data_IF_831123208702
#
_entry.id   IF_831123208702
#
_cell.length_a   1.000
_cell.length_b   1.000
_cell.length_c   1.000
_cell.angle_alpha   90.00
_cell.angle_beta   90.00
_cell.angle_gamma   90.00
#
_symmetry.space_group_name_H-M   'P 1'
#
loop_
_entity.id
_entity.type
_entity.pdbx_description
1 polymer ?
#
# COMPACT_ATOMS: atom_id res chain seq x y z
N UNK A 1 38.31 12.64 2.07
CA UNK A 1 37.37 12.41 0.89
C UNK A 1 38.03 10.95 0.37
N UNK A 2 37.32 10.18 0.71
CA UNK A 2 38.17 9.21 -0.56
C UNK A 2 37.33 8.48 -1.34
N UNK A 3 37.34 9.36 -2.75
CA UNK A 3 36.83 8.91 -4.14
C UNK A 3 36.58 7.57 -4.71
N UNK A 4 35.38 7.13 -4.24
CA UNK A 4 35.15 6.07 -4.39
C UNK A 4 34.39 5.82 -5.56
N UNK A 5 35.44 5.60 -6.80
CA UNK A 5 34.65 5.73 -7.98
C UNK A 5 33.81 4.80 -8.71
N UNK A 6 32.50 4.67 -8.88
CA UNK A 6 31.42 3.95 -8.99
C UNK A 6 31.61 3.31 -10.16
N UNK A 7 32.37 2.23 -10.79
CA UNK A 7 32.76 1.83 -11.46
C UNK A 7 31.36 1.27 -12.27
N UNK A 8 30.12 2.25 -12.98
CA UNK A 8 28.99 1.85 -13.71
C UNK A 8 29.91 1.00 -14.90
N UNK A 9 29.10 -0.13 -14.26
CA UNK A 9 29.29 -2.30 -14.97
C UNK A 9 28.58 -1.60 -16.56
N UNK A 10 29.77 -1.07 -17.28
CA UNK A 10 29.99 -1.08 -18.69
C UNK A 10 28.93 -2.45 -19.05
N UNK A 11 27.56 -2.08 -19.70
CA UNK A 11 26.50 -3.22 -20.25
C UNK A 11 27.44 -3.72 -21.18
N UNK A 12 28.24 -4.82 -21.28
CA UNK A 12 29.04 -5.36 -22.42
C UNK A 12 28.08 -5.97 -23.62
N UNK A 13 27.95 -5.35 -24.87
CA UNK A 13 27.36 -6.23 -25.79
C UNK A 13 26.86 -7.27 -25.94
N UNK A 14 26.02 -7.69 -26.25
CA UNK A 14 25.24 -9.43 -25.79
C UNK A 14 26.14 -10.12 -26.90
N UNK A 15 27.23 -10.84 -26.57
CA UNK A 15 28.09 -11.93 -27.25
C UNK A 15 26.80 -12.73 -28.24
N UNK A 16 27.08 -12.67 -29.46
CA UNK A 16 26.64 -13.64 -30.02
C UNK A 16 26.58 -15.18 -29.65
N UNK A 17 27.94 -14.93 -29.53
CA UNK A 17 28.57 -16.56 -29.12
C UNK A 17 27.80 -16.90 -27.99
N UNK A 18 27.52 -16.46 -26.55
CA UNK A 18 26.62 -17.18 -25.70
C UNK A 18 24.70 -16.52 -26.50
N UNK A 19 24.58 -15.98 -27.20
CA UNK A 19 23.36 -16.21 -27.72
C UNK A 19 22.75 -18.00 -28.26
N UNK A 20 23.56 -17.74 -28.88
CA UNK A 20 24.18 -19.66 -29.75
C UNK A 20 23.99 -20.65 -28.75
N UNK A 21 24.85 -20.30 -27.95
CA UNK A 21 24.99 -21.70 -26.72
C UNK A 21 23.84 -21.52 -25.40
N UNK A 22 23.16 -20.51 -25.31
CA UNK A 22 21.76 -20.91 -24.82
C UNK A 22 20.74 -21.38 -25.78
N UNK A 23 20.52 -21.00 -27.27
CA UNK A 23 19.37 -21.70 -28.16
C UNK A 23 20.37 -23.49 -28.08
N UNK A 24 21.18 -23.80 -28.02
CA UNK A 24 21.39 -25.16 -27.97
C UNK A 24 21.30 -25.79 -26.72
N UNK A 25 21.55 -25.13 -26.15
CA UNK A 25 21.49 -25.77 -24.11
C UNK A 25 19.80 -25.76 -23.85
N UNK A 26 18.77 -25.05 -24.63
CA UNK A 26 17.13 -25.28 -24.71
C UNK A 26 17.50 -25.90 -25.82
N UNK A 27 17.97 -26.30 -26.88
CA UNK A 27 17.53 -27.51 -28.08
C UNK A 27 17.67 -28.74 -27.17
N UNK A 28 18.63 -28.82 -26.80
CA UNK A 28 19.20 -30.23 -25.72
C UNK A 28 18.06 -30.48 -24.89
N UNK A 29 18.13 -29.49 -23.58
CA UNK A 29 16.82 -29.58 -23.03
C UNK A 29 15.18 -29.71 -23.43
N UNK A 30 15.26 -29.77 -24.83
CA UNK A 30 13.41 -30.06 -25.33
C UNK A 30 13.19 -31.51 -25.26
N UNK A 31 14.35 -32.20 -25.37
CA UNK A 31 14.36 -33.43 -24.99
C UNK A 31 14.03 -33.95 -23.72
N UNK A 32 13.91 -33.79 -22.40
CA UNK A 32 14.33 -33.89 -21.22
C UNK A 32 14.34 -32.40 -20.02
N UNK A 33 13.27 -33.17 -18.82
CA UNK A 33 12.75 -31.89 -17.72
C UNK A 33 14.27 -31.25 -17.53
N UNK A 34 14.12 -29.74 -18.10
CA UNK A 34 14.93 -28.42 -17.97
C UNK A 34 15.64 -28.41 -16.58
N UNK A 35 14.94 -28.36 -16.10
CA UNK A 35 15.29 -27.84 -14.47
C UNK A 35 16.15 -28.79 -13.63
N UNK A 36 15.85 -29.95 -14.09
CA UNK A 36 16.45 -31.31 -13.50
C UNK A 36 18.13 -31.22 -13.73
N UNK A 37 18.14 -31.05 -14.86
CA UNK A 37 19.57 -31.03 -15.66
C UNK A 37 21.08 -29.88 -14.97
N UNK A 38 20.26 -28.34 -14.45
CA UNK A 38 21.04 -27.24 -14.58
C UNK A 38 21.48 -27.60 -13.23
N UNK A 39 20.45 -27.57 -12.03
CA UNK A 39 20.76 -28.22 -10.66
C UNK A 39 21.46 -29.36 -10.34
N UNK A 40 20.63 -30.29 -11.28
CA UNK A 40 21.87 -31.68 -10.83
C UNK A 40 23.55 -31.10 -11.36
N UNK A 41 23.35 -30.32 -12.15
CA UNK A 41 25.40 -29.84 -12.85
C UNK A 41 25.54 -29.36 -11.76
N UNK A 42 24.94 -28.51 -10.76
CA UNK A 42 25.88 -27.81 -9.59
C UNK A 42 25.49 -28.18 -8.21
N UNK A 43 24.76 -29.04 -7.76
CA UNK A 43 24.51 -30.12 -6.58
C UNK A 43 24.55 -30.95 -6.04
N UNK A 44 25.00 -31.55 -7.01
CA UNK A 44 25.30 -33.45 -6.38
C UNK A 44 26.68 -33.49 -6.50
N UNK A 45 27.12 -34.07 -4.88
CA UNK A 45 28.68 -34.29 -4.94
C UNK A 45 28.84 -35.35 -5.64
N UNK A 46 30.35 -35.48 -6.35
CA UNK A 46 30.69 -36.44 -7.96
C UNK A 46 30.43 -37.86 -7.34
N UNK A 47 30.46 -38.18 -6.37
CA UNK A 47 30.79 -39.55 -6.05
C UNK A 47 30.21 -41.04 -6.55
N UNK A 48 28.36 -40.48 -6.60
CA UNK A 48 27.61 -41.81 -6.93
C UNK A 48 26.49 -41.92 -8.10
N UNK A 49 27.28 -40.72 -9.37
CA UNK A 49 26.58 -40.88 -10.28
C UNK A 49 27.43 -42.22 -11.46
N UNK A 50 26.64 -43.49 -11.65
CA UNK A 50 26.61 -44.12 -12.75
C UNK A 50 27.01 -43.44 -14.22
N UNK A 51 28.35 -43.80 -14.44
CA UNK A 51 29.06 -42.97 -15.72
C UNK A 51 28.30 -43.55 -16.78
N UNK A 52 27.13 -42.52 -17.03
CA UNK A 52 26.20 -42.61 -18.23
C UNK A 52 26.61 -41.04 -18.81
N UNK A 53 27.40 -40.96 -19.77
CA UNK A 53 27.86 -40.31 -21.28
C UNK A 53 28.16 -38.54 -20.49
N UNK A 54 28.87 -38.37 -19.09
CA UNK A 54 29.19 -36.63 -19.43
C UNK A 54 30.19 -36.22 -20.73
N UNK A 55 29.64 -36.26 -21.84
CA UNK A 55 30.18 -35.54 -22.65
C UNK A 55 31.47 -34.54 -21.94
N UNK A 56 32.21 -34.09 -22.21
CA UNK A 56 33.15 -33.37 -21.54
C UNK A 56 32.87 -31.82 -21.79
N UNK A 57 32.48 -31.33 -21.50
CA UNK A 57 32.22 -29.59 -21.62
C UNK A 57 33.25 -29.16 -22.65
N UNK A 58 34.54 -29.31 -22.78
CA UNK A 58 35.33 -29.15 -23.98
C UNK A 58 34.72 -29.54 -25.30
N UNK A 59 34.22 -31.02 -25.33
CA UNK A 59 33.53 -31.82 -26.67
C UNK A 59 32.44 -30.57 -27.09
N UNK A 60 31.79 -30.77 -26.01
CA UNK A 60 30.46 -29.44 -26.51
C UNK A 60 30.64 -28.45 -27.03
N UNK A 61 31.79 -27.44 -26.01
CA UNK A 61 32.47 -26.01 -26.72
C UNK A 61 33.13 -26.44 -28.00
N UNK A 62 33.71 -27.46 -28.31
CA UNK A 62 34.34 -27.77 -29.93
C UNK A 62 33.19 -27.81 -31.05
N UNK A 63 32.55 -29.13 -30.88
CA UNK A 63 31.22 -28.91 -31.43
C UNK A 63 30.63 -27.43 -31.94
N UNK A 64 30.44 -27.26 -30.76
CA UNK A 64 29.34 -26.18 -30.74
C UNK A 64 30.07 -24.59 -31.48
N UNK A 65 31.83 -24.92 -31.68
CA UNK A 65 32.43 -24.11 -32.34
C UNK A 65 32.33 -24.44 -33.59
N UNK A 66 32.38 -25.34 -33.97
CA UNK A 66 32.18 -25.95 -35.96
C UNK A 66 31.08 -25.28 -36.13
N UNK A 67 29.62 -25.66 -35.39
CA UNK A 67 28.11 -25.21 -35.77
C UNK A 67 28.13 -23.90 -35.90
N UNK A 68 28.52 -23.35 -34.85
CA UNK A 68 28.39 -21.75 -34.83
C UNK A 68 28.77 -21.00 -36.08
N UNK A 69 30.10 -21.69 -36.43
CA UNK A 69 30.47 -21.24 -37.97
C UNK A 69 29.82 -21.09 -38.98
N UNK A 70 28.83 -22.44 -38.93
CA UNK A 70 27.85 -22.54 -39.89
C UNK A 70 26.93 -21.40 -40.14
N UNK A 71 26.29 -21.84 -38.83
CA UNK A 71 25.43 -20.84 -38.67
C UNK A 71 24.98 -19.53 -39.29
N UNK A 72 24.04 -18.81 -40.32
CA UNK A 72 23.79 -17.93 -40.89
C UNK A 72 24.04 -16.72 -40.13
N UNK A 73 23.95 -15.48 -40.44
CA UNK A 73 23.80 -14.66 -39.76
C UNK A 73 22.57 -13.61 -39.85
N UNK A 74 21.69 -14.06 -40.74
CA UNK A 74 20.58 -14.18 -40.09
C UNK A 74 19.95 -14.61 -39.07
N UNK A 75 20.02 -16.26 -38.64
CA UNK A 75 19.95 -16.74 -37.64
C UNK A 75 20.62 -16.62 -36.27
N UNK A 76 22.23 -15.80 -36.57
CA UNK A 76 22.72 -15.80 -35.20
C UNK A 76 21.97 -14.20 -34.73
N UNK A 77 21.36 -13.45 -35.81
CA UNK A 77 20.86 -11.73 -35.30
C UNK A 77 19.52 -12.56 -34.63
N UNK A 78 18.89 -13.58 -34.82
CA UNK A 78 17.45 -13.84 -34.17
C UNK A 78 17.64 -14.40 -32.90
N UNK A 79 18.70 -15.43 -32.95
CA UNK A 79 19.20 -15.99 -31.56
C UNK A 79 19.72 -14.58 -30.70
N UNK A 80 20.28 -13.67 -31.06
CA UNK A 80 20.63 -12.76 -30.43
C UNK A 80 19.95 -11.80 -29.64
N UNK A 81 18.79 -11.25 -30.69
CA UNK A 81 17.59 -11.13 -30.10
C UNK A 81 16.51 -11.88 -29.49
N UNK A 82 16.07 -13.24 -29.49
CA UNK A 82 15.32 -14.27 -28.71
C UNK A 82 16.04 -14.23 -27.17
N UNK A 83 17.71 -14.15 -27.02
CA UNK A 83 18.19 -14.43 -26.10
C UNK A 83 18.23 -12.88 -25.25
N UNK A 84 18.10 -11.61 -25.87
CA UNK A 84 17.99 -10.72 -25.22
C UNK A 84 16.55 -10.08 -24.48
N UNK A 85 15.81 -10.69 -25.31
CA UNK A 85 14.03 -11.20 -24.75
C UNK A 85 14.36 -12.05 -23.20
N UNK A 86 14.79 -13.48 -23.80
CA UNK A 86 15.40 -14.10 -22.42
C UNK A 86 15.98 -13.37 -21.02
N UNK A 87 16.74 -12.77 -21.27
CA UNK A 87 17.58 -12.21 -20.37
C UNK A 87 16.74 -10.97 -19.93
N UNK A 88 15.81 -10.15 -20.21
CA UNK A 88 14.57 -9.36 -19.91
C UNK A 88 13.37 -10.08 -19.56
N UNK A 89 13.35 -10.69 -20.05
CA UNK A 89 12.41 -11.70 -18.58
C UNK A 89 13.06 -12.33 -17.52
N UNK A 90 14.05 -13.16 -17.58
CA UNK A 90 14.86 -13.47 -16.47
C UNK A 90 14.88 -12.27 -15.59
N UNK A 91 15.32 -11.26 -15.84
CA UNK A 91 15.29 -9.73 -15.55
C UNK A 91 14.13 -9.21 -14.72
N UNK A 92 12.85 -9.55 -15.39
CA UNK A 92 11.87 -8.86 -14.79
C UNK A 92 10.63 -9.92 -14.19
N UNK A 93 11.85 -11.54 -14.14
CA UNK A 93 10.69 -12.85 -13.94
C UNK A 93 10.09 -12.95 -12.77
N UNK A 94 8.85 -13.33 -11.99
CA UNK A 94 8.42 -13.67 -11.27
C UNK A 94 9.71 -14.76 -10.21
N UNK A 95 10.11 -14.21 -8.86
CA UNK A 95 10.83 -15.27 -8.93
C UNK A 95 9.97 -17.03 -7.91
N UNK A 96 10.05 -17.73 -8.31
CA UNK A 96 9.21 -18.96 -7.97
C UNK A 96 9.10 -18.91 -6.75
N UNK A 97 10.36 -19.18 -5.62
CA UNK A 97 10.29 -19.84 -4.66
C UNK A 97 10.15 -18.30 -3.49
N UNK A 98 9.76 -18.83 -2.27
CA UNK A 98 9.63 -17.89 -1.57
C UNK A 98 10.82 -17.19 -0.65
N UNK A 99 11.94 -17.88 -0.77
CA UNK A 99 13.25 -17.37 -0.13
C UNK A 99 14.18 -16.61 -1.60
N UNK A 100 13.53 -17.00 -2.53
CA UNK A 100 14.28 -16.73 -3.72
C UNK A 100 13.56 -14.73 -3.88
N UNK A 101 12.80 -14.68 -3.64
CA UNK A 101 11.85 -13.30 -3.63
C UNK A 101 11.87 -12.01 -2.22
N UNK A 102 12.00 -13.07 -0.94
CA UNK A 102 12.48 -12.10 -0.22
C UNK A 102 13.97 -11.89 -0.16
N UNK A 103 14.83 -12.83 -0.76
CA UNK A 103 16.12 -12.62 -0.74
C UNK A 103 16.12 -11.06 -1.99
N UNK A 104 15.57 -11.46 -3.01
CA UNK A 104 15.33 -10.69 -4.20
C UNK A 104 15.11 -8.97 -4.03
N UNK A 105 13.80 -9.14 -2.78
CA UNK A 105 13.49 -7.95 -2.42
C UNK A 105 14.64 -7.39 -1.35
N UNK A 106 14.82 -7.80 -0.74
CA UNK A 106 15.89 -7.05 0.47
C UNK A 106 17.31 -6.70 -0.83
N UNK A 107 17.57 -7.16 -1.41
CA UNK A 107 18.83 -7.08 -2.22
C UNK A 107 18.52 -5.82 -3.22
N UNK A 108 17.52 -5.62 -3.69
CA UNK A 108 16.76 -4.69 -4.20
C UNK A 108 16.62 -3.17 -4.10
N UNK A 109 15.81 -3.29 -2.38
CA UNK A 109 16.16 -2.32 -2.14
C UNK A 109 16.82 -1.54 -1.04
N UNK A 110 18.03 -2.59 -0.82
CA UNK A 110 19.72 -2.85 0.08
C UNK A 110 20.35 -1.60 -1.35
N UNK A 111 20.47 -2.06 -2.76
CA UNK A 111 20.87 -1.41 -3.87
C UNK A 111 20.21 -0.16 -3.95
N UNK A 112 19.18 -0.03 -3.81
CA UNK A 112 18.16 1.29 -3.97
C UNK A 112 18.69 2.51 -2.98
N UNK A 113 18.53 2.08 -1.91
CA UNK A 113 19.43 2.38 -0.60
C UNK A 113 20.85 3.35 -0.91
N UNK A 114 21.61 2.51 -0.91
CA UNK A 114 23.12 2.82 -1.80
C UNK A 114 23.05 3.84 -3.20
N UNK A 115 22.76 3.77 -3.60
CA UNK A 115 21.99 5.23 -4.73
C UNK A 115 21.21 6.07 -4.43
N UNK A 116 20.51 5.93 -3.52
CA UNK A 116 19.67 7.23 -3.06
C UNK A 116 20.88 8.20 -1.87
N UNK A 117 21.20 7.28 -0.75
CA UNK A 117 22.43 7.67 -0.58
C UNK A 117 23.45 8.53 -1.00
N UNK A 118 24.25 8.21 -2.48
CA UNK A 118 24.92 8.35 -2.95
C UNK A 118 24.69 9.42 -3.94
N UNK A 119 22.87 9.59 -4.55
CA UNK A 119 22.43 10.76 -5.01
C UNK A 119 22.02 11.88 -4.06
N UNK A 120 21.78 11.64 -2.49
CA UNK A 120 21.85 12.70 -1.35
C UNK A 120 23.68 13.02 -1.62
N UNK A 121 24.18 12.55 -1.06
CA UNK A 121 25.41 13.21 -1.04
C UNK A 121 26.16 13.93 -2.23
N UNK A 122 25.19 13.85 -3.19
CA UNK A 122 25.97 14.58 -4.38
C UNK A 122 24.92 16.12 -4.96
N UNK A 123 23.40 15.92 -4.48
CA UNK A 123 22.25 16.94 -4.90
C UNK A 123 21.94 17.47 -3.19
N UNK A 124 22.39 17.11 -2.48
CA UNK A 124 21.41 17.27 -1.08
C UNK A 124 20.31 17.18 -0.90
N UNK A 125 19.39 16.03 -1.90
CA UNK A 125 18.20 15.98 -1.81
C UNK A 125 18.17 14.79 -0.35
N UNK A 126 16.90 14.60 -0.51
CA UNK A 126 16.65 13.55 1.08
C UNK A 126 15.00 12.63 0.87
N UNK A 127 15.99 11.45 1.08
CA UNK A 127 15.09 10.19 0.46
C UNK A 127 14.35 9.30 1.68
N UNK A 128 13.16 9.39 1.56
CA UNK A 128 12.59 8.20 2.23
C UNK A 128 12.01 6.88 1.61
N UNK A 129 12.83 5.64 1.80
CA UNK A 129 11.82 4.32 1.19
C UNK A 129 10.67 3.88 2.57
N UNK A 130 9.89 3.57 1.63
CA UNK A 130 8.88 2.81 2.60
C UNK A 130 9.14 1.40 1.46
N UNK A 131 10.02 0.54 1.98
CA UNK A 131 9.35 -1.07 1.37
C UNK A 131 8.19 -2.14 2.01
N UNK A 132 7.17 -2.52 1.40
CA UNK A 132 6.82 -3.62 2.00
C UNK A 132 5.75 -4.74 1.00
N UNK A 133 5.96 -6.14 2.11
CA UNK A 133 5.37 -6.95 0.44
C UNK A 133 3.41 -6.69 0.58
N UNK A 134 3.37 -6.74 -0.62
CA UNK A 134 2.24 -7.06 -1.00
C UNK A 134 1.67 -8.50 -0.93
N UNK A 135 1.89 -9.31 -0.52
CA UNK A 135 1.47 -10.46 -0.65
C UNK A 135 1.99 -11.43 0.37
N UNK A 136 1.10 -12.71 1.13
CA UNK A 136 1.21 -13.45 1.79
C UNK A 136 2.39 -14.62 1.31
N UNK A 137 2.88 -14.55 0.15
CA UNK A 137 3.32 -15.86 -0.58
C UNK A 137 4.81 -15.91 -0.26
N UNK A 138 5.41 -14.72 0.06
CA UNK A 138 6.73 -14.63 0.97
C UNK A 138 6.63 -13.91 2.14
N UNK A 139 7.22 -13.97 3.21
CA UNK A 139 7.42 -13.58 4.12
C UNK A 139 8.91 -12.65 4.03
N UNK A 140 8.64 -11.55 3.82
CA UNK A 140 10.27 -10.52 4.31
C UNK A 140 9.41 -9.22 4.62
N UNK A 141 10.35 -9.17 6.28
CA UNK A 141 10.43 -7.73 7.02
C UNK A 141 9.98 -6.55 5.98
N UNK A 142 9.35 -5.72 6.65
CA UNK A 142 9.30 -4.19 5.96
C UNK A 142 10.69 -3.62 5.79
N UNK A 143 10.61 -3.08 5.05
CA UNK A 143 11.64 -2.68 5.37
C UNK A 143 12.17 -0.60 5.03
N UNK A 144 12.53 0.39 6.18
CA UNK A 144 12.61 1.47 6.52
C UNK A 144 13.95 2.04 6.36
N UNK A 145 14.19 2.97 5.13
CA UNK A 145 15.26 3.56 4.70
C UNK A 145 15.13 4.80 4.61
N UNK A 146 16.05 5.49 5.47
CA UNK A 146 15.71 7.14 5.36
C UNK A 146 17.59 7.77 5.42
N UNK A 147 17.79 8.79 4.30
CA UNK A 147 19.11 8.91 4.08
C UNK A 147 19.92 9.61 5.20
N UNK A 148 18.65 10.11 6.20
CA UNK A 148 19.50 10.90 7.48
C UNK A 148 18.58 10.99 8.29
N UNK A 149 18.74 11.34 9.41
CA UNK A 149 18.20 11.43 10.93
C UNK A 149 17.34 12.59 11.01
N UNK A 150 17.44 13.34 9.80
CA UNK A 150 16.31 14.60 9.77
C UNK A 150 15.04 14.05 9.03
N UNK A 151 15.28 13.49 8.33
CA UNK A 151 14.01 12.92 7.03
C UNK A 151 13.17 11.33 7.90
N UNK A 152 13.98 10.97 8.95
CA UNK A 152 13.57 9.87 9.82
C UNK A 152 12.59 10.48 10.76
N UNK A 153 13.12 11.88 11.46
CA UNK A 153 12.34 12.65 12.24
C UNK A 153 11.22 13.33 11.96
N UNK A 154 11.47 14.03 10.92
CA UNK A 154 10.07 14.40 10.51
C UNK A 154 9.11 14.46 9.94
N UNK A 155 8.20 12.71 10.33
CA UNK A 155 7.36 12.27 10.26
C UNK A 155 6.74 12.42 12.20
N UNK A 156 7.48 12.02 12.89
CA UNK A 156 7.39 11.99 14.14
C UNK A 156 7.43 13.82 14.92
N UNK A 157 8.13 14.48 14.38
CA UNK A 157 8.04 16.02 14.98
C UNK A 157 6.72 16.70 14.36
N UNK A 158 6.45 16.42 12.61
CA UNK A 158 5.92 17.12 12.15
C UNK A 158 4.16 17.14 12.62
N UNK A 159 4.48 15.29 11.94
CA UNK A 159 2.58 14.65 12.17
C UNK A 159 2.44 14.05 13.06
N UNK A 160 3.10 14.02 14.46
CA UNK A 160 3.17 13.19 15.53
C UNK A 160 2.66 11.50 15.18
N UNK A 161 3.74 11.47 14.41
CA UNK A 161 3.49 9.71 13.81
C UNK A 161 4.68 8.67 13.83
N UNK A 162 4.57 7.59 14.16
CA UNK A 162 5.82 6.52 13.94
C UNK A 162 5.58 6.22 13.08
N UNK A 163 7.12 6.11 12.17
CA UNK A 163 7.17 5.45 11.21
C UNK A 163 7.10 4.25 10.83
N UNK A 164 7.48 3.30 11.73
CA UNK A 164 7.39 1.79 12.10
C UNK A 164 5.74 1.75 12.00
N UNK A 165 5.03 2.63 12.34
CA UNK A 165 3.40 2.48 12.92
C UNK A 165 2.78 2.31 11.30
N UNK A 166 3.38 3.48 10.48
CA UNK A 166 2.66 3.85 8.58
C UNK A 166 3.07 2.40 7.94
N UNK A 167 4.33 2.12 8.14
CA UNK A 167 4.80 0.96 7.65
C UNK A 167 4.36 -0.43 7.66
N UNK A 168 3.58 -0.58 9.04
CA UNK A 168 2.82 -1.91 9.21
C UNK A 168 1.61 -1.94 8.78
N UNK A 169 0.88 -0.78 8.86
CA UNK A 169 -0.21 0.06 8.01
C UNK A 169 -0.52 -0.15 6.62
N UNK A 170 0.48 0.07 6.34
CA UNK A 170 1.15 0.42 4.74
C UNK A 170 1.07 -1.30 4.05
N UNK A 171 2.00 -2.20 4.98
CA UNK A 171 2.07 -3.29 4.67
C UNK A 171 0.67 -4.28 4.92
N UNK A 172 -0.16 -4.04 5.98
CA UNK A 172 -1.74 -4.63 6.18
C UNK A 172 -2.14 -4.65 4.73
N UNK A 173 -2.31 -2.91 4.16
CA UNK A 173 -3.48 -2.40 3.02
C UNK A 173 -2.59 -3.39 2.37
N UNK A 174 -1.40 -3.46 1.98
CA UNK A 174 -0.71 -3.91 0.21
C UNK A 174 -1.63 -5.36 0.86
N UNK A 175 -1.04 -6.13 1.80
CA UNK A 175 -1.37 -7.43 1.68
C UNK A 175 -3.18 -7.82 1.77
N UNK A 176 -3.84 -7.02 1.87
CA UNK A 176 -5.78 -6.43 1.86
C UNK A 176 -6.04 -6.05 0.18
N UNK A 177 -4.62 -5.90 -0.35
CA UNK A 177 -5.27 -5.85 -1.92
C UNK A 177 -5.54 -4.30 -2.04
N UNK A 178 -5.24 -3.78 -1.34
CA UNK A 178 -5.63 -2.14 -1.91
C UNK A 178 -7.44 -2.18 -1.10
N UNK A 179 -7.56 -3.05 -0.61
CA UNK A 179 -9.19 -2.74 -0.20
C UNK A 179 -8.86 -2.81 1.25
N UNK A 180 -9.03 -1.72 1.81
CA UNK A 180 -9.60 -0.70 3.55
C UNK A 180 -10.64 -1.53 3.56
N UNK A 181 -11.50 -2.01 2.42
CA UNK A 181 -13.19 -2.11 3.09
C UNK A 181 -13.05 -3.19 4.30
N UNK A 182 -12.19 -3.96 4.99
CA UNK A 182 -12.16 -4.63 6.09
C UNK A 182 -12.58 -3.48 7.18
N UNK A 183 -11.41 -2.46 7.36
CA UNK A 183 -10.82 -1.41 8.37
C UNK A 183 -12.22 -0.17 8.27
N UNK A 184 -12.50 0.52 6.92
CA UNK A 184 -13.55 1.36 6.82
C UNK A 184 -14.75 1.18 6.93
N UNK A 185 -14.82 -0.64 6.58
CA UNK A 185 -16.29 -1.29 6.36
C UNK A 185 -16.64 -1.80 7.74
N UNK A 186 -16.06 -2.22 8.73
CA UNK A 186 -16.36 -1.78 10.18
C UNK A 186 -16.87 -1.03 10.95
N UNK A 187 -16.53 0.24 10.79
CA UNK A 187 -16.90 1.42 11.54
C UNK A 187 -18.30 2.06 10.51
N UNK A 188 -18.46 2.19 9.40
CA UNK A 188 -19.87 1.95 8.51
C UNK A 188 -20.82 1.25 9.08
N UNK A 189 -20.49 0.05 9.11
CA UNK A 189 -21.27 -0.78 9.32
C UNK A 189 -21.75 -1.06 11.10
N UNK A 190 -20.67 -0.90 12.02
CA UNK A 190 -21.08 -0.28 13.31
C UNK A 190 -21.99 0.63 13.48
N UNK A 191 -21.99 1.67 12.42
CA UNK A 191 -22.88 3.04 12.82
C UNK A 191 -24.29 2.76 11.97
N UNK A 192 -24.25 1.55 11.13
CA UNK A 192 -25.56 1.16 10.28
C UNK A 192 -26.34 0.39 11.62
N UNK A 193 -25.46 -0.41 11.98
CA UNK A 193 -26.07 -1.32 13.89
C UNK A 193 -26.43 -0.66 14.40
N UNK A 194 -26.15 0.24 14.86
CA UNK A 194 -26.54 0.95 15.85
C UNK A 194 -27.87 1.90 15.72
N UNK A 195 -28.13 2.46 13.86
CA UNK A 195 -28.68 3.05 13.11
C UNK A 195 -30.05 1.96 13.70
N UNK A 196 -29.83 0.82 13.40
CA UNK A 196 -31.03 -0.44 12.73
C UNK A 196 -31.62 -0.36 14.42
N UNK A 197 -30.66 -0.51 15.64
CA UNK A 197 -31.35 -1.12 16.97
C UNK A 197 -32.17 0.35 17.90
N UNK A 198 -31.89 1.22 17.25
CA UNK A 198 -32.69 2.45 17.39
C UNK A 198 -34.34 2.25 16.92
N UNK A 199 -34.63 1.17 16.23
CA UNK A 199 -36.21 1.16 15.93
C UNK A 199 -37.19 0.77 17.33
N UNK A 200 -36.57 0.13 18.50
CA UNK A 200 -37.70 0.00 19.49
C UNK A 200 -38.10 1.52 20.05
N UNK A 201 -37.60 2.86 19.30
CA UNK A 201 -38.91 4.09 20.07
C UNK A 201 -39.45 4.26 18.87
N UNK A 202 -39.66 3.70 17.85
CA UNK A 202 -40.56 3.84 16.79
C UNK A 202 -40.07 5.06 16.08
N UNK A 203 -39.43 5.68 16.50
CA UNK A 203 -38.77 7.14 15.62
C UNK A 203 -37.59 6.92 14.61
N UNK A 204 -37.84 6.92 13.72
CA UNK A 204 -36.46 6.67 12.71
C UNK A 204 -35.31 8.00 12.57
N UNK A 205 -35.94 9.03 13.35
CA UNK A 205 -35.62 10.35 13.01
C UNK A 205 -33.97 10.31 14.46
N UNK A 206 -34.22 9.57 15.58
CA UNK A 206 -33.19 9.82 16.92
C UNK A 206 -31.56 9.62 16.13
N UNK A 207 -31.23 10.73 16.57
CA UNK A 207 -29.62 10.64 16.52
C UNK A 207 -29.01 10.19 17.61
N UNK A 208 -28.43 9.14 18.07
CA UNK A 208 -27.75 9.20 18.95
C UNK A 208 -26.48 10.42 19.56
N UNK A 209 -27.05 10.50 20.87
CA UNK A 209 -25.99 11.82 21.24
C UNK A 209 -25.64 11.47 22.85
N UNK A 210 -23.93 10.85 22.43
CA UNK A 210 -23.02 9.51 23.69
C UNK A 210 -22.80 11.18 24.62
N UNK A 211 -22.35 12.22 24.37
CA UNK A 211 -22.04 13.46 25.96
C UNK A 211 -23.51 13.59 26.51
N UNK A 212 -24.60 13.68 25.68
CA UNK A 212 -26.12 14.14 26.50
C UNK A 212 -26.72 12.68 26.55
N UNK A 213 -26.36 11.68 26.85
CA UNK A 213 -27.15 10.22 26.71
C UNK A 213 -28.26 10.27 27.61
N UNK A 214 -27.76 10.40 28.11
CA UNK A 214 -28.88 10.20 30.09
C UNK A 214 -30.06 11.21 29.28
N UNK A 215 -29.59 12.45 29.41
CA UNK A 215 -31.10 13.56 29.06
C UNK A 215 -31.25 13.04 28.01
N UNK A 216 -31.07 12.62 27.14
CA UNK A 216 -31.35 12.63 25.39
C UNK A 216 -32.30 11.89 25.12
N UNK A 217 -31.43 10.20 25.22
CA UNK A 217 -32.20 9.12 25.14
C UNK A 217 -33.07 8.66 26.11
N UNK A 218 -32.09 8.37 27.52
CA UNK A 218 -32.83 8.13 28.56
C UNK A 218 -33.89 8.57 29.51
N UNK A 219 -33.68 9.67 29.36
CA UNK A 219 -34.74 10.76 30.13
C UNK A 219 -36.01 11.03 29.09
N UNK A 220 -35.99 10.87 27.91
CA UNK A 220 -36.95 11.56 27.24
C UNK A 220 -37.65 10.32 26.80
N UNK A 221 -36.79 9.12 25.65
CA UNK A 221 -37.29 7.95 25.26
C UNK A 221 -37.45 6.94 26.30
N UNK A 222 -36.99 6.56 27.59
CA UNK A 222 -37.21 5.58 28.22
C UNK A 222 -36.66 4.20 27.87
N UNK A 223 -35.35 4.44 27.04
CA UNK A 223 -34.18 3.57 26.74
C UNK A 223 -33.19 3.74 26.99
N UNK A 224 -32.34 1.98 27.76
CA UNK A 224 -31.06 1.94 27.96
C UNK A 224 -30.63 1.20 27.20
N UNK A 225 -29.47 1.68 26.91
CA UNK A 225 -28.22 0.55 26.06
C UNK A 225 -27.64 -0.44 27.26
N UNK A 226 -28.22 -1.83 27.57
CA UNK A 226 -27.91 -2.48 28.19
C UNK A 226 -26.21 -3.28 27.47
N UNK A 227 -25.56 -3.80 28.97
CA UNK A 227 -24.30 -4.57 27.94
C UNK A 227 -23.29 -4.01 27.23
N UNK A 228 -22.84 -2.95 27.51
CA UNK A 228 -21.85 -2.24 26.53
C UNK A 228 -20.41 -2.75 26.66
N UNK A 229 -19.29 -2.95 25.86
CA UNK A 229 -18.17 -3.88 26.56
C UNK A 229 -17.28 -2.93 26.95
N UNK A 230 -17.39 -1.71 27.42
CA UNK A 230 -16.19 -0.98 27.69
C UNK A 230 -16.53 -0.22 29.03
N UNK A 231 -15.54 0.16 29.98
CA UNK A 231 -15.50 0.63 31.23
C UNK A 231 -16.40 2.26 31.11
N UNK A 232 -15.95 2.86 29.87
CA UNK A 232 -16.54 4.02 29.62
C UNK A 232 -17.50 4.00 28.35
N UNK A 233 -18.38 4.94 28.70
CA UNK A 233 -19.75 4.97 27.55
C UNK A 233 -18.94 6.12 26.71
N UNK A 234 -18.73 5.80 25.45
CA UNK A 234 -18.16 7.12 24.09
C UNK A 234 -18.83 6.71 22.72
N UNK A 235 -19.00 7.48 21.97
CA UNK A 235 -18.69 7.61 20.80
C UNK A 235 -17.98 6.56 19.85
N UNK A 236 -18.11 5.76 19.00
CA UNK A 236 -17.43 5.04 17.70
C UNK A 236 -16.43 5.55 17.79
N UNK A 237 -16.40 6.73 17.01
CA UNK A 237 -15.68 7.90 16.35
C UNK A 237 -14.49 8.36 17.67
N UNK A 238 -14.96 7.98 18.67
CA UNK A 238 -13.79 8.56 19.88
C UNK A 238 -12.82 6.99 19.64
N UNK A 239 -13.60 5.59 20.05
CA UNK A 239 -13.05 4.06 19.55
C UNK A 239 -12.05 4.15 18.22
N UNK A 240 -12.12 4.82 17.18
CA UNK A 240 -11.63 4.88 16.02
C UNK A 240 -10.33 4.59 16.01
N UNK A 241 -9.47 5.14 17.28
CA UNK A 241 -8.32 4.88 17.38
C UNK A 241 -7.57 3.59 17.86
N UNK A 242 -8.72 2.58 17.85
CA UNK A 242 -8.37 1.03 18.30
C UNK A 242 -9.07 0.26 17.09
N UNK A 243 -9.10 -0.34 16.20
CA UNK A 243 -9.62 -1.00 15.24
C UNK A 243 -10.43 -2.25 16.52
N UNK A 244 -9.33 -3.12 17.32
CA UNK A 244 -10.12 -4.14 18.12
C UNK A 244 -10.87 -3.72 19.17
N UNK A 245 -11.20 -2.41 19.50
CA UNK A 245 -12.24 -1.59 20.10
C UNK A 245 -13.67 -2.20 19.48
N UNK A 246 -13.45 -0.96 18.45
CA UNK A 246 -14.67 -1.34 17.46
C UNK A 246 -15.20 -2.49 17.35
N UNK A 247 -14.47 -3.51 16.85
CA UNK A 247 -14.76 -4.79 16.53
C UNK A 247 -15.36 -5.44 17.91
N UNK A 248 -14.77 -5.64 18.55
CA UNK A 248 -15.40 -5.71 20.29
C UNK A 248 -16.91 -5.44 20.46
N UNK A 249 -17.41 -4.04 20.02
CA UNK A 249 -18.27 -3.39 20.16
C UNK A 249 -19.23 -3.93 18.61
N UNK A 250 -18.99 -3.91 17.32
CA UNK A 250 -19.91 -4.35 16.57
C UNK A 250 -20.22 -6.44 17.10
N UNK A 251 -18.98 -6.91 17.42
CA UNK A 251 -19.55 -8.11 17.85
C UNK A 251 -20.35 -8.63 19.05
N UNK A 252 -20.11 -7.15 20.25
CA UNK A 252 -21.42 -7.26 21.27
C UNK A 252 -22.79 -6.72 21.12
N UNK A 253 -22.80 -5.89 19.40
CA UNK A 253 -24.03 -5.54 19.59
C UNK A 253 -24.64 -6.71 18.38
N UNK A 254 -24.14 -7.00 17.43
CA UNK A 254 -24.14 -8.72 16.68
C UNK A 254 -24.40 -9.47 17.16
N UNK A 255 -24.06 -10.35 18.33
CA UNK A 255 -23.75 -11.11 18.87
C UNK A 255 -23.24 -12.30 18.17
N UNK A 256 -21.54 -12.72 18.76
CA UNK A 256 -20.90 -13.44 18.57
C UNK A 256 -21.66 -15.25 18.60
N UNK A 257 -21.64 -15.55 17.16
CA UNK A 257 -21.49 -16.90 16.54
C UNK A 257 -22.92 -17.44 17.19
N UNK A 258 -23.81 -16.92 17.03
CA UNK A 258 -25.46 -17.13 17.40
C UNK A 258 -25.65 -16.97 19.00
N UNK A 259 -24.78 -16.36 19.56
CA UNK A 259 -25.20 -16.12 21.16
C UNK A 259 -26.25 -14.93 20.88
N UNK A 260 -26.80 -14.88 21.82
CA UNK A 260 -27.67 -13.62 22.23
C UNK A 260 -26.58 -12.20 22.66
N UNK A 261 -27.56 -11.06 21.63
CA UNK A 261 -25.85 -9.60 21.64
C UNK A 261 -26.17 -9.38 23.20
N UNK A 262 -24.84 -9.30 23.54
CA UNK A 262 -24.58 -8.87 24.35
C UNK A 262 -25.14 -7.14 25.21
N UNK A 263 -24.73 -6.70 23.90
CA UNK A 263 -25.14 -5.20 23.49
C UNK A 263 -26.22 -4.93 22.91
N UNK A 264 -27.54 -4.36 23.72
CA UNK A 264 -29.13 -4.31 23.11
C UNK A 264 -29.64 -3.09 23.95
N UNK A 265 -30.56 -2.82 23.28
CA UNK A 265 -31.69 -1.57 23.92
C UNK A 265 -32.55 -2.38 24.49
N UNK A 266 -33.41 -1.76 26.04
CA UNK A 266 -34.21 -2.37 26.71
C UNK A 266 -34.90 -0.81 27.29
N UNK A 267 -36.24 -0.95 27.23
CA UNK A 267 -37.04 -0.33 27.61
C UNK A 267 -37.58 -0.32 29.35
N UNK A 268 -37.07 0.36 29.80
CA UNK A 268 -36.99 0.58 31.52
C UNK A 268 -38.46 1.36 31.70
N UNK A 269 -38.86 0.75 33.03
CA UNK A 269 -40.19 0.78 33.67
C UNK A 269 -39.55 2.38 34.60
N UNK A 270 -41.06 3.02 35.14
CA UNK A 270 -40.72 4.26 35.43
C UNK A 270 -39.87 4.43 37.57
N UNK A 271 -39.91 3.35 37.73
CA UNK A 271 -39.16 3.05 38.75
C UNK A 271 -37.69 2.33 38.54
N UNK A 272 -37.76 2.03 37.55
CA UNK A 272 -36.13 1.85 37.45
C UNK A 272 -35.24 2.98 36.74
N UNK A 273 -36.02 4.05 36.18
CA UNK A 273 -36.03 5.35 35.67
C UNK A 273 -35.58 5.89 36.86
N UNK A 274 -36.58 5.97 37.84
CA UNK A 274 -36.08 7.15 38.88
C UNK A 274 -34.77 7.23 39.85
N UNK A 275 -34.49 5.44 40.04
CA UNK A 275 -33.56 4.61 40.20
C UNK A 275 -31.81 5.18 39.25
N UNK A 276 -31.91 5.24 38.06
CA UNK A 276 -31.53 5.50 36.97
C UNK A 276 -30.69 7.10 37.48
N UNK A 277 -32.14 7.81 37.47
CA UNK A 277 -31.96 9.19 37.11
C UNK A 277 -31.32 9.85 38.91
N UNK A 278 -31.83 9.70 39.57
CA UNK A 278 -31.29 9.57 41.06
C UNK A 278 -29.24 9.00 41.26
N UNK A 279 -29.22 7.84 40.90
CA UNK A 279 -27.85 7.54 40.31
C UNK A 279 -27.12 8.39 39.39
N UNK A 280 -27.26 9.09 38.58
CA UNK A 280 -27.10 9.81 37.37
C UNK A 280 -26.76 11.25 38.72
N UNK A 281 -27.62 11.70 38.83
CA UNK A 281 -27.85 12.70 39.80
C UNK A 281 -26.32 12.83 40.65
N UNK A 282 -26.05 11.53 41.25
CA UNK A 282 -25.00 11.06 42.25
C UNK A 282 -23.80 10.79 41.58
N UNK A 283 -23.77 10.77 40.29
CA UNK A 283 -22.22 10.82 39.97
C UNK A 283 -21.97 12.40 39.57
N UNK A 284 -22.90 13.25 39.14
CA UNK A 284 -22.61 14.59 38.66
C UNK A 284 -22.44 15.31 39.76
N UNK A 285 -22.91 14.85 41.14
CA UNK A 285 -22.74 15.82 42.41
C UNK A 285 -21.33 15.42 42.79
N UNK A 286 -20.99 14.04 42.37
CA UNK A 286 -19.41 13.28 43.19
C UNK A 286 -17.94 13.83 41.30
N UNK A 287 -19.00 15.10 40.59
CA UNK A 287 -18.02 14.93 39.62
C UNK A 287 -17.66 13.64 38.97
N UNK A 288 -17.97 12.68 38.72
CA UNK A 288 -17.35 11.14 37.57
C UNK A 288 -17.97 11.61 36.27
N UNK A 289 -19.45 12.57 36.14
CA UNK A 289 -19.43 12.76 35.04
C UNK A 289 -19.37 14.20 34.84
N UNK A 290 -19.38 14.66 33.67
CA UNK A 290 -19.17 16.20 33.41
C UNK A 290 -21.22 16.69 33.54
N UNK A 291 -21.17 17.47 34.01
CA UNK A 291 -22.54 18.40 34.55
C UNK A 291 -22.75 18.77 33.00
N UNK A 292 -23.57 18.41 32.47
CA UNK A 292 -24.38 18.84 31.10
C UNK A 292 -24.04 20.44 31.10
N UNK A 293 -23.34 20.85 30.40
CA UNK A 293 -22.98 22.10 30.46
C UNK A 293 -24.58 23.04 30.27
N UNK A 294 -24.47 23.83 30.79
CA UNK A 294 -25.82 25.06 30.84
C UNK A 294 -25.35 25.40 29.30
N UNK A 295 -26.28 25.78 28.23
CA UNK A 295 -25.90 26.18 27.20
C UNK A 295 -25.57 27.66 27.95
N UNK A 296 -24.33 28.16 27.71
CA UNK A 296 -24.40 30.04 28.16
C UNK A 296 -24.96 30.87 27.36
N UNK A 297 -26.07 30.98 27.80
CA UNK A 297 -27.16 32.28 27.70
C UNK A 297 -26.39 33.23 26.56
N UNK A 298 -26.68 33.17 25.48
CA UNK A 298 -25.85 34.42 24.33
C UNK A 298 -25.83 35.46 24.73
N UNK A 299 -25.05 36.41 24.22
CA UNK A 299 -24.79 37.41 24.91
C UNK A 299 -26.10 38.45 24.26
N UNK A 300 -26.57 37.76 23.20
CA UNK A 300 -27.45 38.84 22.75
C UNK A 300 -29.24 38.18 22.88
N UNK A 301 -29.31 37.23 23.45
CA UNK A 301 -30.28 36.82 24.00
C UNK A 301 -31.13 37.64 24.62
N UNK A 302 -32.47 37.83 24.06
CA UNK A 302 -33.21 39.39 24.66
C UNK A 302 -32.69 41.03 24.14
N UNK A 303 -31.50 41.03 23.44
CA UNK A 303 -31.11 42.28 22.44
C UNK A 303 -32.26 41.98 20.79
N UNK A 304 -33.04 42.92 20.55
CA UNK A 304 -33.77 43.35 19.83
C UNK A 304 -32.73 43.03 18.43
N UNK A 305 -32.27 42.43 18.18
CA UNK A 305 -31.73 42.22 16.82
C UNK A 305 -32.02 44.05 16.09
N UNK A 306 -30.91 44.74 15.84
CA UNK A 306 -31.53 45.98 14.86
C UNK A 306 -32.10 45.47 13.53
N UNK A 307 -33.58 46.20 13.27
CA UNK A 307 -33.96 45.67 12.22
C UNK A 307 -33.27 46.41 11.32
N UNK A 308 -32.29 46.12 10.52
CA UNK A 308 -31.38 46.52 9.71
C UNK A 308 -32.27 47.17 8.68
N UNK A 309 -32.46 48.23 8.33
CA UNK A 309 -32.88 48.98 7.93
C UNK A 309 -32.88 48.65 6.60
N UNK A 310 -33.47 47.90 5.69
CA UNK A 310 -33.43 47.74 4.13
C UNK A 310 -33.19 48.77 3.49
N UNK A 311 -32.28 49.36 3.57
CA UNK A 311 -31.69 50.69 2.38
C UNK A 311 -31.83 50.30 1.26
N UNK A 312 -33.18 50.94 0.83
CA UNK A 312 -33.69 50.79 -0.42
C UNK A 312 -32.47 51.10 -2.11
N UNK A 313 -31.51 50.39 -1.49
CA UNK A 313 -30.39 50.65 -2.74
C UNK A 313 -29.69 49.20 -3.28
N UNK A 314 -30.34 48.56 -2.81
CA UNK A 314 -29.89 46.67 -3.58
C UNK A 314 -31.12 46.98 -4.94
N UNK A 315 -30.75 48.15 -6.17
CA UNK A 315 -31.06 47.73 -7.50
C UNK A 315 -31.27 45.55 -8.08
N UNK A 316 -31.85 45.64 -7.79
CA UNK A 316 -31.85 43.96 -9.42
C UNK A 316 -30.63 44.15 -9.79
N UNK A 317 -30.12 42.97 -8.83
CA UNK A 317 -29.17 42.02 -9.98
C UNK A 317 -30.11 40.85 -10.14
N UNK A 318 -30.85 40.35 -11.24
CA UNK A 318 -31.28 39.19 -12.12
C UNK A 318 -30.53 38.00 -11.67
N UNK A 319 -30.81 37.10 -10.91
CA UNK A 319 -30.46 36.29 -11.09
C UNK A 319 -29.95 35.55 -12.64
N UNK A 320 -28.83 35.13 -12.31
CA UNK A 320 -28.27 34.65 -13.46
C UNK A 320 -27.94 33.25 -12.48
N UNK A 321 -28.57 32.20 -12.87
CA UNK A 321 -29.02 30.94 -12.68
C UNK A 321 -27.44 29.91 -12.75
N UNK A 322 -26.51 30.27 -11.32
CA UNK A 322 -25.20 29.20 -11.63
C UNK A 322 -25.56 27.83 -11.32
N UNK A 323 -25.66 27.00 -12.17
CA UNK A 323 -25.53 25.95 -11.98
C UNK A 323 -24.05 25.62 -11.19
N UNK A 324 -24.12 24.60 -10.49
CA UNK A 324 -22.93 24.66 -9.99
C UNK A 324 -22.27 23.34 -11.06
N UNK A 325 -20.70 23.51 -11.00
CA UNK A 325 -19.84 23.26 -11.78
C UNK A 325 -19.44 22.09 -11.73
N UNK A 326 -20.40 20.98 -12.86
CA UNK A 326 -19.82 19.86 -12.63
C UNK A 326 -18.71 19.33 -12.04
N UNK A 327 -18.36 18.71 -11.81
CA UNK A 327 -17.26 17.54 -11.56
C UNK A 327 -17.23 16.61 -12.57
N UNK A 328 -15.87 17.28 -13.65
CA UNK A 328 -14.82 16.51 -14.43
C UNK A 328 -15.16 15.11 -14.41
N UNK A 329 -15.95 13.84 -14.95
CA UNK A 329 -15.30 12.87 -15.37
C UNK A 329 -15.08 12.65 -16.39
N UNK A 330 -13.69 12.07 -15.74
CA UNK A 330 -12.35 11.66 -16.82
C UNK A 330 -13.43 10.43 -17.54
N UNK A 331 -13.28 10.65 -19.16
CA UNK A 331 -13.69 9.57 -19.62
C UNK A 331 -12.66 9.39 -20.36
N UNK A 332 -12.04 8.22 -19.55
CA UNK A 332 -11.06 7.50 -20.69
C UNK A 332 -11.39 6.53 -21.41
N UNK A 333 -12.00 7.43 -22.99
CA UNK A 333 -12.22 6.30 -23.97
C UNK A 333 -10.73 5.61 -24.57
N UNK A 334 -10.88 4.88 -24.85
CA UNK A 334 -10.01 3.83 -25.75
C UNK A 334 -8.85 4.90 -26.88
N UNK A 335 -7.56 4.51 -27.09
CA UNK A 335 -7.23 5.00 -28.70
C UNK A 335 -6.46 3.77 -28.43
N UNK A 336 -6.51 2.77 -28.79
CA UNK A 336 -6.09 1.70 -30.30
C UNK A 336 -5.07 2.68 -31.46
N UNK A 337 -3.62 2.69 -30.90
CA UNK A 337 -3.23 2.44 -32.46
C UNK A 337 -2.16 2.25 -32.71
N UNK A 338 -1.67 1.10 -33.14
CA UNK A 338 -0.77 0.42 -33.72
C UNK A 338 -0.54 1.47 -34.75
N UNK A 339 0.83 1.83 -35.08
CA UNK A 339 1.42 1.93 -36.19
C UNK A 339 2.91 1.94 -36.10
N UNK A 340 3.46 0.69 -37.16
CA UNK A 340 4.92 0.28 -37.23
C UNK A 340 5.53 2.14 -37.97
N UNK A 341 6.56 2.61 -37.66
CA UNK A 341 7.54 2.98 -38.89
C UNK A 341 8.88 3.00 -38.30
N UNK A 342 9.88 2.07 -39.09
CA UNK A 342 10.85 2.06 -38.83
C UNK A 342 11.49 2.88 -39.86
N UNK A 343 12.92 3.39 -39.10
CA UNK A 343 14.04 4.33 -40.08
C UNK A 343 14.77 4.37 -39.43
N UNK A 344 15.98 3.83 -40.10
CA UNK A 344 17.77 4.23 -39.77
C UNK A 344 18.26 4.97 -40.34
N UNK A 345 18.71 5.42 -40.06
CA UNK A 345 20.37 6.50 -40.64
C UNK A 345 21.31 5.75 -39.19
N UNK A 346 22.69 5.35 -39.87
CA UNK A 346 23.44 5.47 -40.60
C UNK A 346 23.78 6.44 -40.90
N UNK A 347 25.52 6.90 -39.80
CA UNK A 347 26.47 7.68 -39.92
C UNK A 347 27.72 6.81 -39.16
N UNK A 348 27.94 6.19 -40.31
CA UNK A 348 29.78 5.89 -40.37
C UNK A 348 30.47 7.45 -39.82
N UNK A 349 31.41 7.21 -39.15
CA UNK A 349 32.18 7.39 -38.91
C UNK A 349 33.53 7.23 -38.88
N UNK A 350 34.19 6.67 -39.69
CA UNK A 350 35.66 6.38 -40.03
C UNK A 350 36.56 7.74 -39.43
N UNK A 351 37.91 7.27 -38.73
CA UNK A 351 38.63 8.24 -38.52
C UNK A 351 39.93 7.16 -38.06
N UNK A 352 40.68 7.23 -39.23
CA UNK A 352 42.24 6.23 -39.70
C UNK A 352 42.83 6.76 -38.65
N UNK A 353 44.15 6.29 -38.12
CA UNK A 353 45.49 6.42 -37.50
C UNK A 353 46.00 7.62 -38.05
N UNK A 354 46.57 8.10 -36.90
CA UNK A 354 47.83 9.22 -36.73
C UNK A 354 49.06 8.48 -35.66
N UNK A 355 49.51 8.33 -36.07
CA UNK A 355 51.14 7.53 -35.30
C UNK A 355 51.95 8.55 -35.99
N UNK A 356 52.85 9.29 -34.82
CA UNK A 356 53.95 9.69 -34.56
C UNK A 356 54.14 10.28 -33.41
N UNK A 357 55.13 10.05 -32.59
CA UNK A 357 56.55 10.08 -32.45
C UNK A 357 56.91 11.40 -31.34
N UNK A 358 57.68 11.33 -30.87
CA UNK A 358 58.87 12.01 -30.01
C UNK A 358 59.12 11.99 -28.41
N UNK A 359 59.63 11.42 -28.34
CA UNK A 359 60.82 11.94 -26.86
C UNK A 359 60.51 12.85 -25.64
N UNK A 360 59.95 12.91 -24.71
CA UNK A 360 61.39 12.95 -23.59
C UNK A 360 61.15 12.40 -22.49
#
# INVERSE_FOLDING_TARGET
MSGSAHLRRRVTKLNPWMAFLHRRAKDVNKGGNPLLHFIKFLTEPVADRVLGDKENLRSISTSASEEYKNVSKADLRNMVAEYANYKQSVKNGVRVTSLSKAKDFAETVFRAEEQLKGLSSRTGAKFLILAVCGSTSFNAAPCLVATDQETWMFFTVCYNMDLMDILTKLEGYSIAGGKLSGAAGNYAKCVQVMKKECDITNETTIKMQYLTYHRNIVSKHRVVLRGWPFDKFRSPSQLSGSTPKVQSLLTALEGAGGNSPTCYWETIDDKEFEALDAEYERNVDQGLIDAPRERAVRKDAGKKRARRQQSASCKKRKSSTATPKSRETVSNADSESDDNSDSSSSSSESNKDDAEDAAN
#
